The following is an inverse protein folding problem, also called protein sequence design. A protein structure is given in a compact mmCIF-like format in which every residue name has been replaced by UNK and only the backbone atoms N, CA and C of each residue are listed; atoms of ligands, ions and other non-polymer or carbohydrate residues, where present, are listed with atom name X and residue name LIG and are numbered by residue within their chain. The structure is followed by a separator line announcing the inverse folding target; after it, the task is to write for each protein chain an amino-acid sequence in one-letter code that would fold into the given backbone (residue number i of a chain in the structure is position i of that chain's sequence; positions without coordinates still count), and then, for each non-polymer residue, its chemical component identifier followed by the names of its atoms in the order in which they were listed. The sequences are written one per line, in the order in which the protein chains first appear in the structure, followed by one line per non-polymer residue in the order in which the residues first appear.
data_IF_005209999807
#
_entry.id   IF_005209999807
#
_cell.length_a   1.000
_cell.length_b   1.000
_cell.length_c   1.000
_cell.angle_alpha   90.00
_cell.angle_beta   90.00
_cell.angle_gamma   90.00
#
_symmetry.space_group_name_H-M   'P 1'
#
loop_
_entity.id
_entity.type
_entity.pdbx_description
1 polymer ?
#
# COMPACT_ATOMS: atom_id res chain seq x y z
N UNK A 1 68.30 4.20 -51.27
CA UNK A 1 67.11 4.21 -51.34
C UNK A 1 67.14 3.46 -49.96
N UNK A 2 65.93 4.06 -48.81
CA UNK A 2 65.41 3.41 -47.62
C UNK A 2 64.01 3.42 -47.87
N UNK A 3 63.68 1.99 -47.23
CA UNK A 3 61.94 1.54 -47.09
C UNK A 3 61.54 1.96 -45.67
N UNK A 4 60.98 2.88 -45.31
CA UNK A 4 60.21 2.92 -43.94
C UNK A 4 59.26 1.46 -44.29
N UNK A 5 58.85 1.10 -42.72
CA UNK A 5 58.03 0.16 -43.13
C UNK A 5 56.79 0.87 -42.19
N UNK A 6 55.54 0.99 -42.32
CA UNK A 6 54.86 1.50 -41.46
C UNK A 6 54.35 0.52 -40.64
N UNK A 7 54.00 -0.01 -39.21
CA UNK A 7 53.80 -0.64 -38.50
C UNK A 7 52.70 -0.33 -37.92
N UNK A 8 51.23 -0.91 -38.73
CA UNK A 8 49.34 -0.61 -38.62
C UNK A 8 49.38 -1.33 -36.75
N UNK A 9 49.43 -0.80 -35.71
CA UNK A 9 48.93 -1.00 -34.69
C UNK A 9 47.05 -1.55 -34.63
N UNK A 10 46.49 -2.24 -34.71
CA UNK A 10 45.32 -2.60 -34.94
C UNK A 10 44.87 -2.38 -33.00
N UNK A 11 44.14 -2.05 -32.19
CA UNK A 11 43.55 -1.80 -31.51
C UNK A 11 42.31 -2.41 -31.70
N UNK A 12 42.19 -3.70 -31.17
CA UNK A 12 40.70 -4.03 -30.81
C UNK A 12 39.99 -3.57 -29.17
N UNK A 13 39.50 -2.79 -29.22
CA UNK A 13 38.44 -2.40 -28.48
C UNK A 13 37.23 -3.72 -28.02
N UNK A 14 37.25 -4.15 -26.69
CA UNK A 14 36.60 -5.26 -26.46
C UNK A 14 35.76 -4.35 -25.43
N UNK A 15 34.02 -4.47 -26.77
CA UNK A 15 33.32 -4.12 -25.54
C UNK A 15 32.82 -5.02 -25.13
N UNK A 16 32.59 -5.17 -23.75
CA UNK A 16 32.24 -5.52 -22.87
C UNK A 16 30.66 -5.65 -22.95
N UNK A 17 29.76 -5.93 -23.17
CA UNK A 17 28.32 -5.99 -23.63
C UNK A 17 28.06 -6.00 -21.97
N UNK A 18 27.60 -5.35 -21.09
CA UNK A 18 26.79 -5.86 -19.45
C UNK A 18 25.60 -5.78 -20.29
N UNK A 19 25.25 -7.32 -20.11
CA UNK A 19 24.08 -8.23 -19.90
C UNK A 19 23.06 -7.67 -18.71
N UNK A 20 22.37 -6.63 -19.11
CA UNK A 20 21.40 -6.26 -18.42
C UNK A 20 20.49 -7.16 -18.03
N UNK A 21 20.49 -8.46 -17.46
CA UNK A 21 19.40 -8.96 -17.49
C UNK A 21 17.52 -8.14 -17.37
N UNK A 22 16.93 -8.35 -18.45
CA UNK A 22 15.74 -7.54 -18.57
C UNK A 22 14.69 -8.68 -17.98
N UNK A 23 15.30 -7.90 -16.60
CA UNK A 23 14.02 -9.10 -15.54
C UNK A 23 12.42 -8.69 -16.43
N UNK A 24 11.68 -9.28 -17.00
CA UNK A 24 10.32 -9.42 -17.62
C UNK A 24 9.27 -8.50 -16.94
N UNK A 25 8.77 -7.81 -17.01
CA UNK A 25 7.88 -6.92 -16.67
C UNK A 25 7.04 -7.90 -15.53
N UNK A 26 6.73 -7.52 -14.83
CA UNK A 26 5.74 -8.62 -13.39
C UNK A 26 4.08 -7.77 -13.03
N UNK A 27 3.43 -8.31 -13.30
CA UNK A 27 2.34 -8.01 -12.85
C UNK A 27 2.25 -7.04 -12.13
N UNK A 28 2.93 -6.62 -10.72
CA UNK A 28 3.21 -5.65 -10.05
C UNK A 28 3.35 -4.42 -10.96
N UNK A 29 4.58 -4.68 -11.38
CA UNK A 29 5.24 -3.07 -12.02
C UNK A 29 4.07 -2.74 -13.57
N UNK A 30 3.73 -3.29 -13.90
CA UNK A 30 2.54 -2.96 -14.81
C UNK A 30 1.49 -2.38 -14.33
N UNK A 31 0.68 -2.84 -12.60
CA UNK A 31 0.29 -2.21 -12.17
C UNK A 31 0.57 -0.96 -11.28
N UNK A 32 2.25 -0.54 -11.20
CA UNK A 32 2.38 0.36 -10.58
C UNK A 32 2.58 1.32 -12.05
N UNK A 33 3.03 1.24 -13.16
CA UNK A 33 2.95 2.37 -14.44
C UNK A 33 1.23 2.82 -13.92
N UNK A 34 0.37 2.32 -13.83
CA UNK A 34 -0.97 2.44 -14.19
C UNK A 34 -1.54 3.44 -12.26
N UNK A 35 -0.44 3.08 -11.54
CA UNK A 35 -0.71 3.86 -9.96
C UNK A 35 -0.12 5.04 -9.81
N UNK A 36 1.09 5.05 -10.82
CA UNK A 36 1.56 6.49 -10.96
C UNK A 36 1.54 7.68 -12.07
N UNK A 37 0.55 7.00 -13.05
CA UNK A 37 0.10 8.03 -13.99
C UNK A 37 -0.91 7.98 -14.09
N UNK A 38 -1.64 8.57 -12.98
CA UNK A 38 -3.23 8.52 -12.97
C UNK A 38 -3.88 9.30 -14.28
N UNK A 39 -3.47 10.27 -14.94
CA UNK A 39 -4.08 10.72 -15.87
C UNK A 39 -4.04 10.23 -17.60
N UNK A 40 -2.69 9.44 -17.32
CA UNK A 40 -3.27 7.93 -18.67
C UNK A 40 -3.90 7.32 -18.82
N UNK A 41 -4.20 6.82 -17.18
CA UNK A 41 -5.58 5.75 -16.82
C UNK A 41 -6.85 6.60 -16.44
N UNK A 42 -7.63 7.61 -16.76
CA UNK A 42 -8.49 8.18 -16.45
C UNK A 42 -9.46 7.46 -16.29
N UNK A 43 -9.46 6.68 -17.45
CA UNK A 43 -10.92 5.76 -17.85
C UNK A 43 -11.16 4.63 -17.02
N UNK A 44 -9.76 4.17 -16.42
CA UNK A 44 -9.38 2.63 -15.96
C UNK A 44 -9.51 2.91 -13.95
N UNK A 45 -10.91 1.93 -13.97
CA UNK A 45 -10.91 1.94 -12.00
C UNK A 45 -10.23 0.81 -11.58
N UNK A 46 -9.35 1.01 -11.16
CA UNK A 46 -8.27 0.31 -9.76
C UNK A 46 -9.10 -0.32 -9.27
N UNK A 47 -9.20 -1.79 -8.58
CA UNK A 47 -9.53 -2.37 -7.66
C UNK A 47 -8.67 -2.56 -6.57
N UNK A 48 -9.11 -1.87 -5.86
CA UNK A 48 -8.44 -2.14 -4.07
C UNK A 48 -9.21 -3.62 -3.57
N UNK A 49 -8.59 -4.30 -3.00
CA UNK A 49 -9.10 -5.48 -1.90
C UNK A 49 -9.08 -5.38 -0.59
N UNK A 50 -10.30 -4.60 0.07
CA UNK A 50 -10.13 -4.43 1.25
C UNK A 50 -9.45 -5.41 2.31
N UNK A 51 -8.62 -5.64 3.52
CA UNK A 51 -9.02 -6.75 4.03
C UNK A 51 -8.34 -7.60 3.83
N UNK A 52 -7.37 -7.36 2.19
CA UNK A 52 -6.91 -8.50 1.15
C UNK A 52 -8.43 -9.17 0.24
N UNK A 53 -9.22 -8.79 0.74
CA UNK A 53 -10.42 -9.23 -0.11
C UNK A 53 -11.68 -10.17 0.78
N UNK A 54 -11.88 -10.34 1.76
CA UNK A 54 -12.58 -11.48 2.37
C UNK A 54 -13.72 -12.22 1.47
N UNK A 55 -14.46 -10.71 0.68
CA UNK A 55 -15.49 -11.12 0.53
C UNK A 55 -16.29 -11.13 -0.90
N UNK A 56 -16.34 -12.01 -1.89
CA UNK A 56 -15.84 -12.05 -3.47
C UNK A 56 -17.82 -12.50 -3.59
N UNK A 57 -18.32 -11.98 -4.80
CA UNK A 57 -19.90 -12.22 -5.14
C UNK A 57 -20.76 -12.14 -4.28
N UNK A 58 -20.63 -11.21 -3.10
CA UNK A 58 -21.41 -11.43 -1.71
C UNK A 58 -21.62 -12.02 -0.79
N UNK A 59 -20.09 -13.16 -0.67
CA UNK A 59 -20.41 -14.30 0.47
C UNK A 59 -18.66 -13.91 0.49
N UNK A 60 -18.44 -14.17 1.97
CA UNK A 60 -17.31 -14.19 2.40
C UNK A 60 -16.50 -15.34 2.48
N UNK A 61 -15.86 -15.35 1.63
CA UNK A 61 -15.12 -16.83 1.38
C UNK A 61 -13.44 -17.02 2.19
N UNK A 62 -12.91 -16.02 2.94
CA UNK A 62 -11.67 -15.97 3.31
C UNK A 62 -11.49 -15.33 4.68
N UNK A 63 -10.98 -15.29 5.82
CA UNK A 63 -10.66 -14.68 6.92
C UNK A 63 -10.05 -13.28 6.50
N UNK A 64 -10.55 -11.99 6.67
CA UNK A 64 -9.61 -11.25 6.19
C UNK A 64 -8.65 -10.61 6.65
N UNK A 65 -7.49 -10.22 5.76
CA UNK A 65 -6.44 -10.19 6.17
C UNK A 65 -5.26 -11.33 6.15
N UNK A 66 -6.00 -12.46 5.41
CA UNK A 66 -5.61 -13.72 5.15
C UNK A 66 -4.36 -14.19 3.45
N UNK A 67 -3.62 -14.53 3.62
CA UNK A 67 -2.69 -14.81 2.39
C UNK A 67 -4.18 -15.45 1.59
N UNK A 68 -4.44 -16.83 1.54
CA UNK A 68 -5.71 -16.71 1.27
C UNK A 68 -6.89 -15.55 0.48
N UNK A 69 -6.90 -14.48 0.95
CA UNK A 69 -7.98 -13.64 0.46
C UNK A 69 -7.15 -12.95 -0.42
N UNK A 70 -5.19 -12.58 -0.40
CA UNK A 70 -4.58 -11.91 -1.17
C UNK A 70 -5.20 -13.44 -2.73
N UNK A 71 -4.41 -14.20 -2.47
CA UNK A 71 -4.79 -15.20 -3.62
C UNK A 71 -5.77 -15.32 -4.24
N UNK A 72 -7.02 -15.18 -3.62
CA UNK A 72 -8.60 -15.13 -4.23
C UNK A 72 -8.65 -13.69 -4.66
N UNK A 73 -8.00 -12.55 -4.29
CA UNK A 73 -8.33 -10.99 -4.83
C UNK A 73 -7.30 -10.82 -5.88
N UNK A 74 -6.19 -12.01 -6.05
CA UNK A 74 -5.31 -11.81 -7.40
C UNK A 74 -5.86 -12.68 -8.18
N UNK A 75 -6.45 -13.76 -8.33
CA UNK A 75 -7.51 -14.48 -8.95
C UNK A 75 -8.29 -13.74 -9.73
N UNK A 76 -9.02 -12.93 -9.18
CA UNK A 76 -10.59 -12.09 -9.89
C UNK A 76 -9.63 -11.18 -10.49
N UNK A 77 -8.67 -10.48 -10.00
CA UNK A 77 -7.76 -9.76 -11.21
C UNK A 77 -7.47 -8.39 -10.28
N UNK A 78 -8.05 -8.01 -8.64
CA UNK A 78 -7.61 -7.11 -8.20
C UNK A 78 -6.08 -6.41 -8.30
N UNK A 79 -6.24 -5.61 -8.60
CA UNK A 79 -4.57 -4.66 -8.36
C UNK A 79 -4.06 -4.67 -7.30
N UNK A 80 -4.60 -3.90 -6.44
CA UNK A 80 -4.32 -3.74 -4.68
C UNK A 80 -4.85 -4.88 -4.18
N UNK A 81 -4.31 -4.75 -2.75
CA UNK A 81 -4.62 -5.56 -1.85
C UNK A 81 -4.13 -4.49 -0.51
N UNK A 82 -5.27 -4.71 0.29
CA UNK A 82 -5.33 -3.60 1.35
C UNK A 82 -5.31 -4.49 2.62
N UNK A 83 -4.35 -3.88 3.82
CA UNK A 83 -4.06 -4.71 4.92
C UNK A 83 -3.43 -4.22 5.99
N UNK A 84 -4.35 -4.74 7.30
CA UNK A 84 -4.04 -3.86 8.76
C UNK A 84 -2.93 -4.24 9.46
N UNK A 85 -1.65 -3.69 9.78
CA UNK A 85 -1.13 -3.12 10.59
C UNK A 85 -0.54 -2.96 12.17
N UNK A 86 -0.44 -4.30 12.41
CA UNK A 86 -0.63 -3.63 14.35
C UNK A 86 1.05 -4.40 14.60
N UNK A 87 1.40 -4.14 15.88
CA UNK A 87 2.57 -4.74 16.35
C UNK A 87 2.28 -6.02 17.69
N UNK A 88 2.77 -6.92 17.71
CA UNK A 88 2.92 -7.50 18.60
C UNK A 88 3.41 -7.06 20.16
N UNK A 89 2.74 -8.22 21.26
CA UNK A 89 4.28 -7.25 22.16
C UNK A 89 5.82 -7.48 22.35
N UNK A 90 6.17 -8.73 21.34
CA UNK A 90 7.54 -8.37 21.37
C UNK A 90 7.93 -7.34 20.30
N UNK A 91 7.27 -7.06 19.70
CA UNK A 91 7.41 -5.97 18.90
C UNK A 91 7.45 -6.34 17.05
N UNK A 92 6.98 -7.31 17.23
CA UNK A 92 6.74 -7.90 15.37
C UNK A 92 5.49 -7.22 14.76
N UNK A 93 5.98 -6.73 13.58
CA UNK A 93 4.52 -6.11 13.04
C UNK A 93 3.52 -7.45 12.58
N UNK A 94 2.47 -7.17 12.87
CA UNK A 94 1.74 -8.53 12.35
C UNK A 94 0.24 -7.63 11.67
N UNK A 95 -0.37 -8.67 10.91
CA UNK A 95 -1.20 -8.35 10.04
C UNK A 95 -3.21 -8.82 10.73
N UNK A 96 -3.55 -7.55 11.11
CA UNK A 96 -4.75 -7.48 12.08
C UNK A 96 -5.38 -6.03 11.68
N UNK A 97 -6.77 -6.08 12.13
CA UNK A 97 -7.54 -4.86 11.55
C UNK A 97 -7.48 -4.26 13.08
N UNK A 98 -8.41 -5.29 14.06
CA UNK A 98 -8.92 -4.95 15.49
C UNK A 98 -7.45 -4.98 16.51
N UNK A 99 -7.81 -4.13 17.29
CA UNK A 99 -6.77 -4.26 18.40
C UNK A 99 -7.01 -5.07 19.51
N UNK A 100 -8.09 -6.11 19.01
CA UNK A 100 -8.42 -7.16 20.12
C UNK A 100 -8.89 -8.06 18.81
N UNK A 101 -8.05 -9.69 19.88
CA UNK A 101 -8.23 -10.84 18.78
C UNK A 101 -9.89 -11.92 18.40
N UNK A 102 -10.93 -11.11 19.24
CA UNK A 102 -11.74 -11.89 19.33
C UNK A 102 -12.63 -11.78 18.39
N UNK A 103 -12.57 -10.95 17.15
CA UNK A 103 -13.85 -11.14 16.31
C UNK A 103 -13.11 -11.87 15.29
N UNK A 104 -11.92 -11.79 14.71
CA UNK A 104 -11.55 -12.56 13.30
C UNK A 104 -10.00 -13.96 14.00
N UNK A 105 -10.04 -13.86 15.07
CA UNK A 105 -9.28 -15.27 15.54
C UNK A 105 -10.12 -16.59 16.69
N UNK A 106 -9.39 -17.35 16.59
CA UNK A 106 -9.63 -18.05 17.64
C UNK A 106 -9.21 -17.93 19.09
N UNK A 107 -8.16 -17.08 19.09
CA UNK A 107 -7.55 -16.01 20.37
C UNK A 107 -8.29 -14.84 21.17
N UNK A 108 -8.63 -14.77 22.33
CA UNK A 108 -8.66 -13.84 23.03
C UNK A 108 -7.88 -12.60 23.58
N UNK A 109 -8.58 -11.27 23.83
CA UNK A 109 -7.65 -10.15 24.00
C UNK A 109 -6.99 -9.46 23.31
N UNK A 110 -5.89 -8.22 23.23
CA UNK A 110 -5.78 -7.31 22.78
C UNK A 110 -4.20 -7.65 21.90
N UNK A 111 -4.02 -7.70 20.85
CA UNK A 111 -2.33 -7.93 19.99
C UNK A 111 -1.69 -7.77 20.69
N UNK A 112 -1.37 -6.38 21.50
CA UNK A 112 -0.12 -5.82 21.87
C UNK A 112 0.20 -6.67 23.19
N UNK A 113 -0.50 -7.86 23.74
CA UNK A 113 -0.03 -8.60 25.02
C UNK A 113 0.42 -9.84 24.42
N UNK A 114 0.13 -10.25 23.37
CA UNK A 114 0.61 -11.53 22.76
C UNK A 114 2.09 -11.06 21.97
N UNK A 115 3.14 -12.46 22.36
CA UNK A 115 4.43 -12.19 21.52
C UNK A 115 4.28 -13.21 20.22
N UNK A 116 4.59 -12.38 19.01
CA UNK A 116 4.54 -13.71 17.89
C UNK A 116 4.57 -15.08 18.05
N UNK A 117 5.19 -15.64 18.87
CA UNK A 117 5.16 -16.85 18.97
C UNK A 117 3.99 -17.50 19.30
N UNK A 118 3.10 -16.87 20.55
CA UNK A 118 1.75 -16.84 20.90
C UNK A 118 0.48 -16.41 19.45
N UNK A 119 0.67 -15.60 18.83
CA UNK A 119 -0.26 -15.57 18.04
C UNK A 119 -0.37 -16.26 16.55
N UNK A 120 1.18 -16.69 16.47
CA UNK A 120 1.22 -18.12 15.76
C UNK A 120 0.34 -19.62 15.91
N UNK A 121 -0.22 -19.22 16.98
CA UNK A 121 -0.81 -20.40 17.35
C UNK A 121 -2.38 -20.03 17.65
N UNK A 122 -2.77 -18.38 17.80
CA UNK A 122 -4.33 -18.02 16.93
C UNK A 122 -4.48 -18.65 15.49
N UNK A 123 -5.38 -19.11 15.37
CA UNK A 123 -6.27 -19.48 13.99
C UNK A 123 -7.03 -18.27 13.36
N UNK A 124 -7.24 -17.98 12.33
CA UNK A 124 -7.65 -16.82 11.67
C UNK A 124 -9.42 -17.39 11.35
N UNK A 125 -10.57 -17.08 11.86
CA UNK A 125 -11.72 -17.33 11.75
C UNK A 125 -12.81 -16.37 10.20
N UNK A 126 -13.64 -17.17 9.38
CA UNK A 126 -14.10 -16.26 8.45
C UNK A 126 -15.06 -15.67 9.22
N UNK A 127 -15.08 -14.18 9.14
CA UNK A 127 -16.69 -13.42 9.77
C UNK A 127 -17.73 -13.97 8.89
N UNK A 128 -18.75 -13.57 10.00
CA UNK A 128 -19.91 -13.89 9.24
C UNK A 128 -20.00 -15.77 9.43
N UNK A 129 -19.36 -16.28 9.03
CA UNK A 129 -19.70 -17.84 9.24
C UNK A 129 -18.95 -18.55 10.28
N UNK A 130 -18.13 -17.96 11.32
CA UNK A 130 -17.59 -18.46 12.03
C UNK A 130 -16.72 -19.87 11.52
N UNK A 131 -16.12 -20.02 10.71
CA UNK A 131 -15.32 -21.27 9.73
C UNK A 131 -13.57 -20.79 10.47
N UNK A 132 -13.26 -21.60 11.18
CA UNK A 132 -12.31 -21.65 11.44
C UNK A 132 -10.78 -21.97 10.35
N UNK A 133 -10.27 -21.17 9.80
CA UNK A 133 -9.24 -21.71 9.21
C UNK A 133 -8.03 -22.13 9.75
N UNK A 134 -6.94 -22.65 8.96
CA UNK A 134 -5.85 -23.60 9.19
C UNK A 134 -4.61 -22.51 9.10
N UNK A 135 -4.95 -20.86 8.66
CA UNK A 135 -4.04 -19.84 8.63
C UNK A 135 -4.27 -19.06 9.90
N UNK A 136 -2.73 -19.29 10.38
CA UNK A 136 -2.72 -18.28 11.78
C UNK A 136 -2.68 -16.60 11.44
N UNK A 137 -2.41 -15.61 12.38
CA UNK A 137 -2.08 -14.36 11.97
C UNK A 137 -0.93 -14.64 11.44
N UNK A 138 -0.93 -13.43 10.65
CA UNK A 138 0.15 -13.30 9.83
C UNK A 138 1.26 -12.31 10.12
N UNK A 139 2.59 -12.01 9.89
CA UNK A 139 3.46 -11.36 9.63
C UNK A 139 3.50 -10.24 8.60
N UNK A 140 3.74 -8.95 8.82
CA UNK A 140 3.82 -8.17 7.99
C UNK A 140 4.97 -8.66 6.83
N UNK A 141 5.80 -9.38 6.99
CA UNK A 141 7.15 -9.97 6.01
C UNK A 141 6.18 -10.98 5.59
N UNK A 142 5.40 -12.08 5.65
CA UNK A 142 4.97 -13.05 5.01
C UNK A 142 3.85 -12.60 4.16
N UNK A 143 2.70 -11.53 4.40
CA UNK A 143 2.32 -10.87 3.82
C UNK A 143 2.83 -10.38 2.65
N UNK A 144 3.87 -9.53 2.49
CA UNK A 144 5.05 -8.98 1.51
C UNK A 144 5.22 -9.76 0.71
N UNK A 145 6.15 -11.00 1.14
CA UNK A 145 6.74 -12.14 0.43
C UNK A 145 5.69 -12.63 -0.62
N UNK A 146 4.10 -12.70 0.01
CA UNK A 146 2.84 -13.58 -0.54
C UNK A 146 2.33 -12.58 -2.01
N UNK A 147 2.44 -11.39 -1.87
CA UNK A 147 2.08 -10.12 -2.70
C UNK A 147 3.47 -9.38 -3.71
N UNK A 148 4.59 -10.27 -3.05
CA UNK A 148 5.80 -9.78 -4.26
C UNK A 148 5.60 -9.78 -5.53
N UNK A 149 6.04 -9.14 -6.14
CA UNK A 149 5.77 -9.08 -8.01
C UNK A 149 4.53 -9.38 -8.51
N UNK A 150 3.41 -9.53 -7.88
CA UNK A 150 2.25 -10.27 -8.32
C UNK A 150 0.86 -8.75 -7.83
N UNK A 151 1.23 -8.10 -7.25
CA UNK A 151 -0.04 -7.09 -6.95
C UNK A 151 0.67 -6.32 -5.76
N UNK A 152 -0.40 -4.99 -5.90
CA UNK A 152 0.35 -3.75 -4.98
C UNK A 152 -0.32 -4.13 -3.93
N UNK A 153 0.32 -3.74 -2.35
CA UNK A 153 0.08 -3.59 -1.72
C UNK A 153 -0.01 -2.29 -0.61
N UNK A 154 -1.32 -2.29 -0.19
CA UNK A 154 -1.45 -0.86 0.43
C UNK A 154 -1.50 -1.42 1.98
N UNK A 155 -0.37 -0.16 2.85
CA UNK A 155 -0.45 -1.03 4.12
C UNK A 155 -1.25 -0.11 5.08
N UNK A 156 -2.25 0.08 5.97
CA UNK A 156 -3.33 1.07 6.68
C UNK A 156 -2.69 0.70 7.92
N UNK A 157 -1.80 1.72 8.53
CA UNK A 157 -0.84 2.12 9.48
C UNK A 157 -1.92 1.91 10.67
N UNK A 158 -2.25 1.00 11.36
CA UNK A 158 -2.79 1.32 12.90
C UNK A 158 -2.23 1.47 13.96
N UNK A 159 -1.14 1.74 13.93
CA UNK A 159 0.35 2.12 14.86
C UNK A 159 0.38 3.84 14.60
N UNK A 160 1.60 4.19 15.21
CA UNK A 160 1.99 5.46 15.44
C UNK A 160 2.74 5.58 14.16
N UNK A 161 2.79 6.96 13.40
CA UNK A 161 3.34 7.68 11.94
C UNK A 161 5.23 7.44 11.82
N UNK A 162 5.28 7.28 13.56
CA UNK A 162 7.10 7.02 13.55
C UNK A 162 7.25 5.56 13.43
N UNK A 163 5.94 4.51 12.95
CA UNK A 163 6.36 2.98 12.52
C UNK A 163 6.26 2.67 11.26
N UNK A 164 6.07 3.87 10.67
CA UNK A 164 6.41 3.51 9.18
C UNK A 164 7.61 3.33 8.65
N UNK A 165 8.63 3.84 8.63
CA UNK A 165 10.07 3.86 8.36
C UNK A 165 10.52 1.72 8.95
N UNK A 166 9.89 1.36 9.86
CA UNK A 166 10.22 -0.10 10.50
C UNK A 166 9.43 -1.03 9.33
N UNK A 167 8.01 -0.56 8.64
CA UNK A 167 7.29 -1.40 7.62
C UNK A 167 8.15 -1.36 6.44
N UNK A 168 8.78 0.14 5.90
CA UNK A 168 8.85 0.08 4.65
C UNK A 168 10.35 -0.75 4.44
N UNK A 169 10.95 -0.55 5.66
CA UNK A 169 12.38 -1.18 5.67
C UNK A 169 12.12 -2.70 5.43
N UNK A 170 10.77 -3.56 6.24
CA UNK A 170 10.83 -4.91 6.02
C UNK A 170 10.46 -4.89 3.95
N UNK A 171 9.70 -4.49 3.67
CA UNK A 171 9.63 -4.30 2.17
C UNK A 171 11.15 -3.70 1.13
N UNK A 172 11.25 -2.86 1.98
CA UNK A 172 13.10 -3.08 1.23
C UNK A 172 14.08 -4.39 1.35
N UNK A 173 14.32 -4.78 2.33
CA UNK A 173 14.71 -6.19 3.01
C UNK A 173 14.24 -7.37 1.86
N UNK A 174 13.11 -7.45 1.46
CA UNK A 174 12.79 -7.89 0.20
C UNK A 174 12.59 -7.64 -1.08
N UNK A 175 13.12 -6.59 -1.50
CA UNK A 175 12.87 -5.98 -2.82
C UNK A 175 12.12 -5.64 -3.69
N UNK A 176 11.14 -5.16 -2.61
CA UNK A 176 9.61 -4.72 -3.57
C UNK A 176 8.82 -3.56 -2.67
N UNK A 177 9.92 -2.50 -2.04
CA UNK A 177 9.43 -1.21 -1.65
C UNK A 177 8.55 -0.41 -2.61
N UNK A 178 8.87 -0.49 -3.68
CA UNK A 178 8.34 0.12 -5.24
C UNK A 178 6.24 -0.25 -5.16
N UNK A 179 6.57 -1.40 -4.67
CA UNK A 179 5.37 -2.16 -5.07
C UNK A 179 4.54 -1.84 -3.77
N UNK A 180 4.37 -0.78 -2.24
CA UNK A 180 4.04 -0.71 -1.00
C UNK A 180 3.42 0.52 -0.93
N UNK A 181 2.27 0.42 -0.65
CA UNK A 181 2.17 1.83 -0.86
C UNK A 181 1.63 1.90 1.10
N UNK A 182 2.10 2.98 1.43
CA UNK A 182 1.79 3.38 3.08
C UNK A 182 0.91 4.13 2.97
N UNK A 183 -0.27 4.59 4.05
CA UNK A 183 -0.89 5.74 4.30
C UNK A 183 -0.60 5.96 5.66
N UNK A 184 -1.14 7.22 5.88
CA UNK A 184 -1.11 7.95 7.30
C UNK A 184 -2.51 8.88 7.04
N UNK A 185 -3.30 9.12 8.27
CA UNK A 185 -4.51 10.21 8.48
C UNK A 185 -3.81 11.65 8.84
N UNK A 186 -4.24 12.41 7.69
CA UNK A 186 -3.77 13.75 7.60
C UNK A 186 -4.93 14.45 8.27
N UNK A 187 -4.74 15.29 9.41
CA UNK A 187 -5.79 15.82 9.71
C UNK A 187 -5.70 17.33 10.08
N UNK A 188 -4.66 17.43 9.99
CA UNK A 188 -4.05 19.04 10.28
C UNK A 188 -2.36 19.34 9.84
N UNK A 189 -1.99 20.49 9.73
CA UNK A 189 -0.36 20.60 9.35
C UNK A 189 0.78 19.61 10.53
N UNK A 190 0.56 19.73 11.72
CA UNK A 190 1.09 18.80 12.58
C UNK A 190 1.70 17.43 12.04
N UNK A 191 0.28 16.91 12.07
CA UNK A 191 -0.02 15.45 10.97
C UNK A 191 0.96 15.41 9.87
N UNK A 192 0.92 15.91 8.90
CA UNK A 192 1.95 16.96 7.74
C UNK A 192 2.92 16.73 8.15
N UNK A 193 3.71 17.31 9.20
CA UNK A 193 4.96 17.40 9.67
C UNK A 193 5.40 16.02 9.93
N UNK A 194 4.79 16.19 10.92
CA UNK A 194 5.23 14.71 11.27
C UNK A 194 5.48 13.67 10.56
N UNK A 195 4.30 13.01 9.61
CA UNK A 195 4.54 12.15 8.79
C UNK A 195 5.73 12.58 7.58
N UNK A 196 6.37 13.93 7.01
CA UNK A 196 7.43 14.50 6.74
C UNK A 196 8.74 13.21 7.44
N UNK A 197 8.85 14.10 8.33
CA UNK A 197 9.95 13.11 9.50
C UNK A 197 9.85 11.93 9.32
N UNK A 198 8.77 10.96 9.54
CA UNK A 198 8.70 9.79 9.62
C UNK A 198 9.16 8.65 7.74
N UNK A 199 8.83 9.67 6.89
CA UNK A 199 9.13 9.10 5.56
C UNK A 199 10.25 9.35 5.10
N UNK A 200 11.04 10.62 5.58
CA UNK A 200 12.63 10.94 5.09
C UNK A 200 12.98 10.01 5.91
N UNK A 201 12.96 9.65 6.79
CA UNK A 201 13.60 8.30 7.96
C UNK A 201 13.91 7.19 7.10
N UNK A 202 12.54 6.93 6.52
CA UNK A 202 12.37 5.89 5.42
C UNK A 202 12.78 5.67 4.60
N UNK A 203 13.39 6.52 3.90
CA UNK A 203 13.99 7.13 2.21
C UNK A 203 13.39 6.80 1.59
N UNK A 204 13.28 6.85 -0.05
CA UNK A 204 12.55 6.07 -1.77
C UNK A 204 11.96 5.46 -1.80
N UNK A 205 11.67 5.55 -2.88
CA UNK A 205 11.21 4.37 -3.47
C UNK A 205 10.39 3.35 -2.99
N UNK A 206 9.14 3.73 -2.52
CA UNK A 206 7.96 3.12 -2.03
C UNK A 206 6.90 4.69 -2.35
N UNK A 207 5.62 4.16 -2.27
CA UNK A 207 4.48 4.92 -2.45
C UNK A 207 3.65 5.15 -1.08
N UNK A 208 3.23 6.77 -0.80
CA UNK A 208 2.45 7.26 0.18
C UNK A 208 1.02 7.85 -0.29
N UNK A 209 0.28 7.27 0.72
CA UNK A 209 -0.91 7.58 -0.15
C UNK A 209 -1.37 8.58 1.57
N UNK A 210 -2.13 9.83 1.40
CA UNK A 210 -2.51 10.39 2.68
C UNK A 210 -3.71 10.18 2.54
N UNK A 211 -4.46 9.89 4.13
CA UNK A 211 -6.21 9.68 3.89
C UNK A 211 -6.39 10.91 4.23
N UNK A 212 -7.63 11.69 3.68
CA UNK A 212 -8.37 12.70 4.28
C UNK A 212 -9.73 12.58 4.26
N UNK A 213 -10.21 12.41 5.92
CA UNK A 213 -11.70 12.37 6.22
C UNK A 213 -12.22 13.38 6.31
N UNK A 214 -13.54 13.85 6.41
CA UNK A 214 -14.81 14.67 5.93
C UNK A 214 -14.79 15.43 7.47
N UNK A 215 -14.53 14.71 8.22
CA UNK A 215 -14.81 15.05 10.25
C UNK A 215 -13.83 15.81 10.34
N UNK A 216 -12.52 15.69 9.77
CA UNK A 216 -11.30 16.28 10.25
C UNK A 216 -11.17 17.70 9.54
N UNK A 217 -11.45 17.30 8.01
CA UNK A 217 -10.84 17.86 6.89
C UNK A 217 -12.05 18.61 6.24
N UNK A 218 -12.02 19.86 6.48
CA UNK A 218 -13.74 20.93 6.13
C UNK A 218 -13.23 21.95 5.10
N UNK A 219 -11.58 22.11 4.37
CA UNK A 219 -11.24 23.37 3.45
C UNK A 219 -10.54 22.42 2.36
N UNK A 220 -11.03 22.08 1.28
CA UNK A 220 -10.23 21.49 0.61
C UNK A 220 -9.01 22.47 -0.17
N UNK A 221 -8.87 23.72 0.47
CA UNK A 221 -7.26 24.17 0.48
C UNK A 221 -6.49 23.05 1.30
N UNK A 222 -6.77 22.62 2.16
CA UNK A 222 -6.24 21.37 2.83
C UNK A 222 -5.46 19.95 2.18
N UNK A 223 -6.36 19.69 1.25
CA UNK A 223 -6.32 18.79 0.34
C UNK A 223 -4.61 19.36 -0.51
N UNK A 224 -4.72 20.75 -1.23
CA UNK A 224 -3.94 21.59 -1.91
C UNK A 224 -2.25 21.54 -1.08
N UNK A 225 -2.72 21.77 0.23
CA UNK A 225 -1.39 21.63 0.83
C UNK A 225 -0.60 20.07 1.65
N UNK A 226 -1.54 18.78 1.28
CA UNK A 226 -1.80 17.74 1.58
C UNK A 226 -0.50 17.15 -0.24
N UNK A 227 -1.23 17.60 -1.24
CA UNK A 227 -0.59 17.78 -2.38
C UNK A 227 1.15 17.75 -2.50
N UNK A 228 0.91 19.54 -2.35
CA UNK A 228 2.27 20.01 -2.30
C UNK A 228 3.13 19.20 -1.52
N UNK A 229 2.93 18.86 -0.31
CA UNK A 229 3.83 18.25 0.91
C UNK A 229 4.44 16.84 0.21
N UNK A 230 3.80 16.39 -0.72
CA UNK A 230 3.90 15.03 -0.76
C UNK A 230 4.11 14.66 -1.91
N UNK A 231 3.32 15.20 -3.22
CA UNK A 231 2.74 14.58 -4.17
C UNK A 231 2.85 13.28 -4.33
N UNK A 232 1.96 13.11 -3.81
CA UNK A 232 1.35 11.64 -4.18
C UNK A 232 0.57 11.19 -5.52
N UNK A 233 0.55 10.01 -5.63
CA UNK A 233 0.07 9.29 -6.62
C UNK A 233 -1.62 8.67 -6.43
N UNK A 234 -1.99 8.85 -5.11
CA UNK A 234 -3.36 8.42 -4.88
C UNK A 234 -3.84 9.45 -3.60
N UNK A 235 -4.76 9.86 -3.06
CA UNK A 235 -5.13 10.31 -1.72
C UNK A 235 -6.77 9.99 -1.40
N UNK A 236 -6.63 9.38 -0.38
CA UNK A 236 -7.54 8.60 -0.04
C UNK A 236 -8.73 9.57 0.72
N UNK A 237 -10.21 9.30 -0.09
CA UNK A 237 -11.03 10.33 1.00
C UNK A 237 -12.28 9.08 1.36
N UNK A 238 -12.26 9.85 3.11
CA UNK A 238 -13.44 8.97 3.80
C UNK A 238 -14.31 9.79 4.14
N UNK A 239 -15.74 9.44 4.16
CA UNK A 239 -16.51 9.94 4.21
C UNK A 239 -17.24 9.54 5.80
N UNK A 240 -16.92 9.96 6.91
CA UNK A 240 -17.36 9.83 8.34
C UNK A 240 -18.90 10.02 8.49
N UNK A 241 -19.47 11.63 8.03
CA UNK A 241 -20.17 12.06 8.14
C UNK A 241 -21.62 11.27 7.46
N UNK A 242 -22.16 10.30 8.06
CA UNK A 242 -23.32 9.78 7.39
C UNK A 242 -23.86 9.86 6.69
N UNK A 243 -23.80 9.89 5.16
CA UNK A 243 -24.73 10.05 3.73
C UNK A 243 -25.09 10.91 3.54
N UNK A 244 -26.06 11.77 4.37
CA UNK A 244 -26.91 12.68 4.16
C UNK A 244 -26.44 13.93 3.79
N UNK A 245 -24.70 13.97 3.54
CA UNK A 245 -24.11 14.92 2.74
C UNK A 245 -23.42 14.75 2.10
N UNK A 246 -22.92 13.80 1.83
CA UNK A 246 -22.35 12.92 0.56
C UNK A 246 -22.98 13.31 -0.61
N UNK A 247 -24.06 13.01 -0.67
CA UNK A 247 -24.77 13.17 -1.91
C UNK A 247 -25.07 14.83 -2.36
N UNK A 248 -24.80 15.66 -1.98
CA UNK A 248 -25.00 16.50 -2.31
C UNK A 248 -24.77 17.03 -3.80
N UNK A 249 -25.28 17.97 -4.29
CA UNK A 249 -24.95 18.54 -5.90
C UNK A 249 -23.36 19.35 -5.92
N UNK A 250 -22.88 19.65 -4.84
CA UNK A 250 -21.47 20.09 -4.75
C UNK A 250 -20.24 19.02 -3.95
N UNK A 251 -21.12 18.12 -3.23
CA UNK A 251 -20.12 16.75 -3.43
C UNK A 251 -19.55 17.11 -1.93
N UNK A 252 -19.61 17.93 -1.15
CA UNK A 252 -18.43 19.04 0.04
C UNK A 252 -17.48 19.40 -0.60
N UNK A 253 -16.17 19.43 0.51
CA UNK A 253 -15.48 19.71 0.51
C UNK A 253 -14.43 18.63 0.19
N UNK A 254 -14.54 17.24 0.04
CA UNK A 254 -13.80 16.49 -0.66
C UNK A 254 -13.88 15.47 -1.46
N UNK A 255 -15.56 15.23 -0.96
CA UNK A 255 -16.35 14.43 -2.73
C UNK A 255 -16.29 15.87 -3.51
N UNK A 256 -16.05 16.19 -4.16
CA UNK A 256 -16.23 17.59 -5.30
C UNK A 256 -15.77 17.84 -6.58
N UNK A 257 -16.60 18.30 -7.60
CA UNK A 257 -15.46 18.69 -8.67
C UNK A 257 -14.27 19.10 -8.09
N UNK A 258 -14.06 20.14 -7.56
CA UNK A 258 -13.03 20.89 -7.59
C UNK A 258 -12.13 19.57 -7.00
N UNK A 259 -12.25 19.01 -6.42
CA UNK A 259 -11.53 17.36 -5.48
C UNK A 259 -10.72 17.15 -6.93
N UNK A 260 -11.72 16.39 -8.06
CA UNK A 260 -11.73 15.76 -9.15
C UNK A 260 -10.30 16.73 -9.64
N UNK A 261 -10.91 18.22 -9.77
CA UNK A 261 -9.77 18.61 -10.91
C UNK A 261 -8.47 19.07 -9.95
N UNK A 262 -8.17 18.73 -8.55
CA UNK A 262 -7.30 18.74 -7.66
C UNK A 262 -6.16 17.67 -8.60
N UNK A 263 -6.79 16.31 -8.40
CA UNK A 263 -6.26 14.79 -8.42
C UNK A 263 -5.76 15.29 -10.10
N UNK A 264 -6.49 15.71 -11.04
CA UNK A 264 -5.83 15.88 -12.54
C UNK A 264 -4.90 16.99 -12.88
N UNK A 265 -5.12 17.46 -11.64
CA UNK A 265 -3.62 18.81 -11.85
C UNK A 265 -2.31 18.10 -11.13
N UNK A 266 -2.96 17.07 -10.03
CA UNK A 266 -1.79 16.61 -9.54
C UNK A 266 -1.34 15.73 -10.08
N UNK A 267 -2.06 14.92 -10.77
CA UNK A 267 -1.89 13.26 -11.42
C UNK A 267 -1.69 12.24 -10.33
N UNK A 268 -2.56 12.12 -9.79
CA UNK A 268 -3.08 11.69 -8.50
C UNK A 268 -4.91 11.00 -8.68
N UNK A 269 -4.54 9.28 -8.17
CA UNK A 269 -5.82 8.86 -7.97
C UNK A 269 -6.56 9.26 -6.56
N UNK A 270 -7.64 9.50 -7.05
CA UNK A 270 -9.00 9.02 -6.12
C UNK A 270 -9.41 8.03 -5.47
N UNK A 271 -9.18 7.77 -4.38
CA UNK A 271 -9.40 6.36 -3.64
C UNK A 271 -10.49 6.83 -2.91
N UNK A 272 -11.26 5.73 -2.96
CA UNK A 272 -12.62 6.02 -1.94
C UNK A 272 -13.20 4.63 -1.28
#
# INVERSE_FOLDING_TARGET
MRTLWLSLLLSTTLAVATSQSLAGETRASQILDRFEHANQWRDHVMIAAHRAGSMQAGKTLYAENSLAAVEGSIAIGAEIVEVDVRRSKDGAFVIMHDSWLDRTTTCKGEVVKYTLAELKKCRLVIEGTGTVTDEPVSTLREMLAETKDRILINLDNKLEVTDLPGMIAIARDLGMADQVIVKENLWNRQRIDAAKVALAKAGGGFQFMPILADDAVHDAAFAGEVDKAFAPRAIELIDWRNGAETLTATGGPLFSTRMRASAVRGDWHLWA
#
